data_IF_526368642109
#
_entry.id   IF_526368642109
#
_cell.length_a   1.000
_cell.length_b   1.000
_cell.length_c   1.000
_cell.angle_alpha   90.00
_cell.angle_beta   90.00
_cell.angle_gamma   90.00
#
_symmetry.space_group_name_H-M   'P 1'
#
loop_
_entity.id
_entity.type
_entity.pdbx_description
1 polymer ?
#
# COMPACT_ATOMS: atom_id res chain seq x y z
N UNK A 1 -13.18 0.18 7.43
CA UNK A 1 -12.44 0.52 7.00
C UNK A 1 -10.31 0.39 7.32
N UNK A 2 -10.91 1.32 8.69
CA UNK A 2 -9.75 1.82 9.26
C UNK A 2 -9.49 0.73 10.13
N UNK A 3 -10.08 -0.33 10.83
CA UNK A 3 -9.43 -1.20 11.39
C UNK A 3 -8.80 -2.33 10.66
N UNK A 4 -8.96 -2.77 9.23
CA UNK A 4 -8.60 -3.48 8.34
C UNK A 4 -7.11 -3.14 7.90
N UNK A 5 -7.05 -1.86 7.46
CA UNK A 5 -5.82 -0.89 7.75
C UNK A 5 -5.07 -0.72 8.72
N UNK A 6 -5.71 -0.99 9.56
CA UNK A 6 -4.86 -0.80 10.81
C UNK A 6 -3.95 -2.45 11.12
N UNK A 7 -4.78 -3.24 11.25
CA UNK A 7 -4.75 -4.99 10.73
C UNK A 7 -3.69 -5.34 9.86
N UNK A 8 -3.53 -4.18 8.96
CA UNK A 8 -2.23 -4.86 7.53
C UNK A 8 -0.98 -4.48 8.14
N UNK A 9 -1.17 -3.06 8.86
CA UNK A 9 -0.22 -2.23 8.93
C UNK A 9 0.68 -3.42 10.34
N UNK A 10 0.20 -3.57 11.26
CA UNK A 10 0.18 -4.38 11.87
C UNK A 10 0.91 -5.60 11.87
N UNK A 11 0.70 -6.55 10.80
CA UNK A 11 1.16 -7.41 10.23
C UNK A 11 2.26 -7.72 9.35
N UNK A 12 2.39 -6.47 8.71
CA UNK A 12 3.59 -6.16 7.57
C UNK A 12 4.64 -5.72 7.98
N UNK A 13 5.53 -5.68 8.39
CA UNK A 13 7.18 -5.55 9.18
C UNK A 13 7.64 -4.17 8.08
N UNK A 14 7.15 -4.21 6.86
CA UNK A 14 7.41 -3.27 6.27
C UNK A 14 6.76 -2.31 6.90
N UNK A 15 5.47 -1.93 6.81
CA UNK A 15 4.62 -1.01 6.65
C UNK A 15 4.60 -0.72 8.47
N UNK A 16 4.75 -1.41 9.58
CA UNK A 16 4.89 -0.57 10.48
C UNK A 16 6.47 -0.39 11.39
N UNK A 17 7.53 -0.64 9.99
CA UNK A 17 8.93 0.12 10.56
C UNK A 17 9.58 -1.06 11.37
N UNK A 18 9.50 -2.23 11.43
CA UNK A 18 10.08 -3.33 12.48
C UNK A 18 11.04 -3.38 11.35
N UNK A 19 10.90 -3.65 10.28
CA UNK A 19 12.39 -3.99 9.61
C UNK A 19 13.41 -2.84 9.57
N UNK A 20 13.21 -1.80 9.48
CA UNK A 20 14.30 -0.74 9.74
C UNK A 20 14.48 -0.66 11.48
N UNK A 21 13.67 -1.10 11.99
CA UNK A 21 14.34 -1.57 13.92
C UNK A 21 15.00 -2.33 13.91
N UNK A 22 15.14 -3.11 13.26
CA UNK A 22 16.06 -4.22 13.29
C UNK A 22 17.13 -4.26 12.70
N UNK A 23 17.31 -3.11 11.65
CA UNK A 23 18.71 -3.02 11.29
C UNK A 23 19.32 -1.42 11.89
N UNK A 24 18.34 -0.96 13.09
CA UNK A 24 19.20 0.06 13.79
C UNK A 24 18.49 1.71 14.39
N UNK A 25 17.14 1.32 13.09
CA UNK A 25 16.39 2.71 13.18
C UNK A 25 15.12 2.36 14.15
N UNK A 26 16.07 2.95 15.41
CA UNK A 26 14.66 3.02 16.42
C UNK A 26 13.45 3.84 16.54
N UNK A 27 13.37 4.88 15.85
CA UNK A 27 12.34 5.48 15.15
C UNK A 27 11.22 4.92 14.56
N UNK A 28 11.85 4.19 13.51
CA UNK A 28 10.73 3.76 12.34
C UNK A 28 9.36 3.11 12.71
N UNK A 29 9.49 2.80 13.95
CA UNK A 29 7.88 1.85 14.23
C UNK A 29 6.84 3.06 14.48
N UNK A 30 7.56 4.27 15.01
CA UNK A 30 6.66 5.33 14.94
C UNK A 30 6.47 6.13 13.70
N UNK A 31 7.61 6.76 12.89
CA UNK A 31 7.33 6.98 11.73
C UNK A 31 6.47 6.41 10.50
N UNK A 32 6.36 5.17 10.22
CA UNK A 32 5.78 4.18 9.47
C UNK A 32 4.40 4.70 9.96
N UNK A 33 4.07 4.06 10.93
CA UNK A 33 2.64 3.86 11.44
C UNK A 33 1.81 5.23 11.06
N UNK A 34 2.81 6.30 11.72
CA UNK A 34 2.36 7.82 11.65
C UNK A 34 1.93 8.20 9.60
N UNK A 35 2.31 7.40 9.14
CA UNK A 35 1.75 7.51 7.09
C UNK A 35 0.46 6.58 7.37
N UNK A 36 0.61 5.78 7.75
CA UNK A 36 -0.85 4.76 7.14
C UNK A 36 -2.23 4.87 8.09
N UNK A 37 -2.05 5.55 9.33
CA UNK A 37 -3.00 5.82 10.31
C UNK A 37 -4.41 6.81 9.15
N UNK A 38 -4.71 6.97 8.56
CA UNK A 38 -5.54 7.76 7.47
C UNK A 38 -6.61 6.70 7.13
N UNK A 39 -7.67 7.55 6.84
CA UNK A 39 -8.81 6.86 6.03
C UNK A 39 -8.04 6.29 4.72
N UNK A 40 -8.39 5.55 3.65
CA UNK A 40 -7.90 5.42 2.10
C UNK A 40 -8.61 6.34 1.34
N UNK A 41 -7.58 6.75 0.69
CA UNK A 41 -8.10 7.85 -0.24
C UNK A 41 -8.93 7.08 -1.52
N UNK A 42 -9.85 7.51 -1.60
CA UNK A 42 -10.60 6.29 -2.48
C UNK A 42 -10.57 6.97 -4.13
N UNK A 43 -10.48 6.19 -4.90
CA UNK A 43 -10.28 6.51 -6.60
C UNK A 43 -11.33 5.65 -7.21
N UNK A 44 -11.58 6.47 -8.28
CA UNK A 44 -12.54 5.78 -9.65
C UNK A 44 -11.98 5.70 -10.91
N UNK A 45 -10.53 6.00 -11.21
CA UNK A 45 -9.99 6.24 -12.16
C UNK A 45 -8.72 5.61 -11.44
N UNK A 46 -8.26 4.99 -12.49
CA UNK A 46 -6.31 4.27 -12.75
C UNK A 46 -5.67 4.96 -13.04
N UNK A 47 -6.24 6.36 -13.69
CA UNK A 47 -4.54 6.81 -14.07
C UNK A 47 -4.16 7.79 -12.98
N UNK A 48 -5.45 8.55 -12.25
CA UNK A 48 -5.36 9.29 -11.01
C UNK A 48 -4.53 8.58 -10.28
N UNK A 49 -5.26 7.19 -9.50
CA UNK A 49 -4.63 6.53 -8.56
C UNK A 49 -3.17 5.89 -9.03
N UNK A 50 -2.97 5.66 -10.43
CA UNK A 50 -1.58 5.89 -10.98
C UNK A 50 -0.39 7.11 -10.56
N UNK A 51 -1.15 8.00 -10.78
CA UNK A 51 0.05 9.46 -10.79
C UNK A 51 0.19 9.70 -9.21
N UNK A 52 -0.96 9.36 -8.34
CA UNK A 52 -0.90 9.61 -6.69
C UNK A 52 -0.40 9.03 -6.22
N UNK A 53 -0.15 7.52 -6.89
CA UNK A 53 0.89 6.25 -6.41
C UNK A 53 2.47 6.63 -6.61
N UNK A 54 2.55 7.86 -7.82
CA UNK A 54 4.05 7.88 -8.21
C UNK A 54 4.65 9.07 -7.21
N UNK A 55 3.96 9.98 -6.69
CA UNK A 55 3.99 11.31 -6.17
C UNK A 55 3.95 10.89 -4.46
N UNK A 56 3.04 10.35 -3.86
CA UNK A 56 2.73 10.25 -2.53
C UNK A 56 2.86 8.93 -1.80
N UNK A 57 3.19 8.44 -0.26
CA UNK A 57 3.11 7.67 0.47
C UNK A 57 1.72 7.65 1.00
N UNK A 58 1.07 6.43 1.56
CA UNK A 58 -0.01 6.48 2.46
C UNK A 58 -1.00 5.19 1.46
N UNK A 59 -2.41 5.22 1.90
CA UNK A 59 -3.92 4.54 1.48
C UNK A 59 -4.48 4.70 0.29
N UNK A 60 -4.32 3.70 -0.23
CA UNK A 60 -5.18 4.24 -1.52
C UNK A 60 -6.00 3.18 -2.06
N UNK A 61 -7.25 3.22 -2.18
CA UNK A 61 -8.77 2.41 -2.62
C UNK A 61 -9.30 2.82 -3.77
N UNK A 62 -9.02 0.98 -4.45
CA UNK A 62 -10.15 0.98 -5.90
C UNK A 62 -10.30 0.08 -6.21
N UNK A 63 -11.92 -0.14 -6.25
CA UNK A 63 -12.96 -0.90 -5.96
C UNK A 63 -12.15 -1.43 -4.56
N UNK A 64 -12.08 -3.39 -5.02
CA UNK A 64 -11.51 -4.07 -3.92
C UNK A 64 -10.41 -4.03 -3.27
N UNK A 65 -9.77 -3.05 -3.76
CA UNK A 65 -8.02 -3.38 -3.13
C UNK A 65 -8.04 -2.30 -2.73
N UNK A 66 -7.07 -2.78 -1.99
CA UNK A 66 -6.02 -1.35 -1.02
C UNK A 66 -4.74 -1.41 -1.46
N UNK A 67 -4.00 -0.16 -1.71
CA UNK A 67 -2.65 0.62 -1.88
C UNK A 67 -2.09 0.66 -0.75
N UNK A 68 -0.66 0.18 -0.32
CA UNK A 68 -0.22 0.96 0.77
C UNK A 68 1.03 1.30 0.42
N UNK A 69 0.94 2.79 -0.18
CA UNK A 69 2.44 2.84 -1.08
C UNK A 69 3.57 3.62 -0.11
N UNK A 70 4.77 3.30 -0.45
CA UNK A 70 5.46 3.77 0.20
C UNK A 70 6.72 3.63 -0.60
N UNK A 71 7.80 4.91 -0.60
CA UNK A 71 8.42 5.41 -2.03
C UNK A 71 9.65 4.26 -1.35
N UNK A 72 9.83 4.41 -0.24
CA UNK A 72 10.86 3.56 0.37
C UNK A 72 10.58 1.74 -0.14
N UNK A 73 9.65 1.76 -0.06
CA UNK A 73 9.30 -0.41 -0.18
C UNK A 73 8.57 -0.30 -1.16
N UNK A 74 8.01 0.47 -2.15
CA UNK A 74 7.49 0.21 -2.91
C UNK A 74 5.90 0.15 -2.60
N UNK A 75 4.86 -0.24 -3.75
CA UNK A 75 3.37 -0.61 -2.89
C UNK A 75 3.18 -2.01 -3.01
N UNK A 76 2.35 -2.24 -1.51
CA UNK A 76 1.85 -3.36 -0.92
C UNK A 76 0.19 -3.70 -1.77
N UNK A 77 -0.46 -4.89 -2.29
CA UNK A 77 -1.72 -4.62 -3.02
C UNK A 77 -2.57 -5.73 -1.94
N UNK A 78 -3.65 -5.36 -1.39
CA UNK A 78 -4.30 -5.88 -0.50
C UNK A 78 -5.57 -6.13 -1.38
N UNK A 79 -6.54 -7.26 -1.45
CA UNK A 79 -7.49 -7.47 -1.33
C UNK A 79 -8.70 -7.52 -0.03
N UNK A 80 -9.69 -6.35 -0.19
CA UNK A 80 -10.52 -6.35 0.98
C UNK A 80 -11.40 -7.28 0.87
N UNK A 81 -11.25 -8.18 0.34
CA UNK A 81 -12.48 -9.62 0.67
C UNK A 81 -11.14 -10.33 0.74
N UNK A 82 -9.92 -10.73 0.92
CA UNK A 82 -9.11 -11.87 1.71
C UNK A 82 -8.91 -11.48 2.91
N UNK A 83 -8.06 -12.54 3.77
CA UNK A 83 -7.85 -12.12 4.79
C UNK A 83 -6.37 -11.61 4.75
N UNK A 84 -5.97 -10.31 5.67
CA UNK A 84 -4.96 -9.20 5.64
C UNK A 84 -4.09 -9.77 5.41
N UNK A 85 -3.49 -10.94 6.04
CA UNK A 85 -1.65 -11.80 6.58
C UNK A 85 -1.02 -11.50 5.42
N UNK A 86 -1.48 -11.44 4.40
CA UNK A 86 -0.66 -11.34 2.97
C UNK A 86 -1.06 -10.11 1.93
N UNK A 87 -0.17 -9.42 1.42
CA UNK A 87 -0.49 -8.97 0.26
C UNK A 87 -0.63 -9.80 -0.40
N UNK A 88 -1.45 -9.62 -1.77
CA UNK A 88 -2.07 -10.23 -2.99
C UNK A 88 -0.66 -10.03 -4.37
N UNK A 89 -0.30 -8.56 -4.05
CA UNK A 89 0.94 -7.87 -5.20
C UNK A 89 1.87 -7.39 -4.54
N UNK A 90 3.03 -6.98 -5.21
CA UNK A 90 3.69 -5.95 -4.37
C UNK A 90 4.58 -5.25 -5.72
N UNK A 91 4.09 -4.11 -6.16
CA UNK A 91 4.38 -3.19 -7.50
C UNK A 91 5.52 -2.03 -6.81
N UNK A 92 6.73 -1.91 -7.75
CA UNK A 92 8.02 -1.20 -7.91
C UNK A 92 7.12 0.27 -8.79
N UNK A 93 6.26 0.43 -8.35
CA UNK A 93 5.74 1.97 -9.11
C UNK A 93 6.27 2.82 -10.06
N UNK A 94 7.87 3.01 -9.31
CA UNK A 94 8.23 3.96 -10.12
C UNK A 94 9.15 3.70 -11.50
N UNK A 95 8.86 2.03 -11.39
CA UNK A 95 10.09 1.18 -12.36
C UNK A 95 8.58 0.84 -13.82
N UNK A 96 7.45 1.05 -13.28
CA UNK A 96 6.17 1.05 -13.88
C UNK A 96 5.47 1.69 -14.93
N UNK A 97 5.15 1.15 -16.15
CA UNK A 97 4.68 1.94 -16.82
C UNK A 97 2.81 2.24 -16.30
N UNK A 98 2.28 3.53 -17.16
CA UNK A 98 0.70 3.02 -16.63
C UNK A 98 -0.12 2.18 -17.02
N UNK A 99 0.34 1.68 -18.76
CA UNK A 99 -0.44 0.61 -19.55
C UNK A 99 0.28 -0.70 -18.39
N UNK A 100 1.05 -1.16 -18.21
CA UNK A 100 1.70 -2.23 -17.33
C UNK A 100 0.89 -2.28 -15.79
N UNK A 101 0.72 -1.17 -14.91
CA UNK A 101 -0.12 -0.57 -14.08
C UNK A 101 -1.61 -1.22 -14.24
N UNK A 102 -2.06 -0.67 -15.24
CA UNK A 102 -3.81 -0.79 -15.36
C UNK A 102 -3.95 -2.17 -15.86
N UNK A 103 -2.88 -2.86 -16.64
CA UNK A 103 -3.24 -4.31 -16.68
C UNK A 103 -2.96 -5.18 -15.70
N UNK A 104 -2.08 -5.12 -14.85
CA UNK A 104 -1.86 -5.61 -13.60
C UNK A 104 -3.24 -5.59 -12.31
N UNK A 105 -3.64 -4.75 -12.48
CA UNK A 105 -4.64 -4.05 -11.35
C UNK A 105 -5.97 -4.74 -11.73
N UNK A 106 -6.50 -4.36 -13.70
CA UNK A 106 -7.46 -5.15 -13.90
C UNK A 106 -7.84 -6.72 -13.54
N UNK A 107 -6.08 -7.33 -13.61
CA UNK A 107 -6.17 -8.91 -13.54
C UNK A 107 -6.27 -8.91 -11.81
N UNK A 108 -6.60 -8.45 -10.90
CA UNK A 108 -6.82 -8.54 -9.23
C UNK A 108 -8.26 -7.74 -9.03
N UNK A 109 -8.67 -7.43 -10.04
CA UNK A 109 -10.43 -6.86 -9.52
C UNK A 109 -11.01 -8.12 -9.97
N UNK A 110 -12.02 -8.75 -9.06
CA UNK A 110 -12.97 -9.42 -9.41
C UNK A 110 -14.34 -9.17 -8.99
#
# INVERSE_FOLDING_TARGET
>A
MEQLVKKIVEHNEWLNGMADFREGDLMAPLNQSEKFETEPTEYTSLAKLFNDLKNYEGVFKFENLLFFNSLQYGCFVYDINKPPDSYIEHFTIDAMTFESFEKAVNSLIS
#
